data_IF_767999102295
#
_entry.id   IF_767999102295
#
_cell.length_a   1.000
_cell.length_b   1.000
_cell.length_c   1.000
_cell.angle_alpha   90.00
_cell.angle_beta   90.00
_cell.angle_gamma   90.00
#
_symmetry.space_group_name_H-M   'P 1'
#
loop_
_entity.id
_entity.type
_entity.pdbx_description
1 polymer ?
#
# COMPACT_ATOMS: atom_id res chain seq x y z
N UNK A 1 8.75 -2.36 -24.46
CA UNK A 1 7.07 -2.74 -24.40
C UNK A 1 7.13 -5.21 -23.72
N UNK A 2 7.30 -4.48 -22.29
CA UNK A 2 8.03 -5.88 -21.62
C UNK A 2 6.73 -6.35 -20.44
N UNK A 3 5.26 -5.29 -20.51
CA UNK A 3 4.52 -5.49 -19.48
C UNK A 3 2.96 -5.99 -19.97
N UNK A 4 2.53 -5.68 -21.37
CA UNK A 4 1.73 -6.02 -22.16
C UNK A 4 1.35 -7.60 -22.19
N UNK A 5 2.30 -8.57 -22.26
CA UNK A 5 2.28 -10.24 -22.11
C UNK A 5 1.27 -10.21 -20.50
N UNK A 6 2.37 -9.65 -19.72
CA UNK A 6 1.81 -10.02 -18.35
C UNK A 6 -0.03 -9.89 -17.99
N UNK A 7 -0.32 -8.42 -18.66
CA UNK A 7 -1.50 -8.07 -18.67
C UNK A 7 -2.57 -9.34 -19.07
N UNK A 8 -2.05 -10.04 -19.88
CA UNK A 8 -2.60 -11.62 -20.68
C UNK A 8 -2.61 -12.77 -19.22
N UNK A 9 -1.37 -12.44 -18.52
CA UNK A 9 -1.38 -13.71 -17.51
C UNK A 9 -1.70 -13.15 -15.98
N UNK A 10 -1.90 -11.82 -15.85
CA UNK A 10 -2.22 -11.59 -14.08
C UNK A 10 -1.12 -10.49 -13.83
N UNK A 11 -1.83 -9.30 -13.57
CA UNK A 11 -0.93 -8.07 -13.31
C UNK A 11 -0.33 -8.14 -11.69
N UNK A 12 0.63 -7.78 -11.49
CA UNK A 12 0.80 -7.97 -9.92
C UNK A 12 0.98 -6.28 -9.16
N UNK A 13 0.20 -6.16 -8.66
CA UNK A 13 -0.22 -4.63 -7.97
C UNK A 13 0.00 -4.84 -6.73
N UNK A 14 0.66 -3.75 -6.05
CA UNK A 14 0.98 -4.21 -4.25
C UNK A 14 -0.03 -2.66 -4.11
N UNK A 15 -0.92 -2.64 -3.39
CA UNK A 15 -1.80 -1.52 -2.94
C UNK A 15 -1.12 -0.75 -1.19
N UNK A 16 -1.69 0.74 -1.87
CA UNK A 16 -1.46 1.04 -0.36
C UNK A 16 -3.23 1.24 0.51
N UNK A 17 -2.76 0.71 1.74
CA UNK A 17 -4.28 0.80 2.14
C UNK A 17 -4.58 2.93 2.65
N UNK A 18 -3.86 3.54 2.36
CA UNK A 18 -4.28 5.38 2.59
C UNK A 18 -5.38 6.05 1.91
N UNK A 19 -5.33 5.11 0.57
CA UNK A 19 -6.13 5.79 -0.18
C UNK A 19 -7.12 5.10 -1.69
N UNK A 20 -7.70 5.26 -2.63
CA UNK A 20 -8.63 4.40 -3.76
C UNK A 20 -7.61 4.52 -4.72
N UNK A 21 -6.54 5.03 -4.88
CA UNK A 21 -5.91 5.18 -6.04
C UNK A 21 -4.32 4.65 -5.93
N UNK A 22 -4.18 4.63 -4.38
CA UNK A 22 -2.93 4.26 -3.67
C UNK A 22 -2.57 3.11 -4.34
N UNK A 23 -1.32 2.52 -5.10
CA UNK A 23 -0.75 1.79 -5.52
C UNK A 23 0.74 2.28 -4.98
N UNK A 24 1.63 1.10 -5.25
CA UNK A 24 3.35 1.35 -5.55
C UNK A 24 3.50 1.28 -7.10
N UNK A 25 4.29 2.12 -7.33
CA UNK A 25 4.33 2.16 -8.60
C UNK A 25 5.81 1.57 -9.45
N UNK A 26 4.46 0.25 -9.73
CA UNK A 26 5.21 -0.42 -10.66
C UNK A 26 5.33 -0.67 -12.28
N UNK A 27 6.04 -0.80 -13.46
CA UNK A 27 6.37 -0.56 -14.71
C UNK A 27 4.81 -0.95 -15.18
N UNK A 28 4.02 -1.98 -14.35
CA UNK A 28 3.07 -2.53 -15.24
C UNK A 28 1.69 -1.67 -14.62
N UNK A 29 1.91 -0.69 -13.73
CA UNK A 29 0.65 0.56 -13.47
C UNK A 29 0.72 1.71 -14.02
N UNK A 30 1.97 1.98 -14.75
CA UNK A 30 2.52 2.89 -15.92
C UNK A 30 1.72 2.50 -17.52
N UNK A 31 1.21 1.54 -17.85
CA UNK A 31 0.53 1.27 -18.67
C UNK A 31 -1.05 1.89 -18.51
N UNK A 32 -1.62 2.11 -17.58
CA UNK A 32 -3.11 2.80 -16.93
C UNK A 32 -2.77 3.87 -17.15
N UNK A 33 -1.65 4.69 -16.82
CA UNK A 33 -1.51 5.96 -16.87
C UNK A 33 -1.32 6.38 -18.59
N UNK A 34 -0.61 5.45 -18.88
CA UNK A 34 -0.21 6.03 -20.72
C UNK A 34 -1.60 5.84 -21.41
N UNK A 35 -2.64 4.92 -21.25
CA UNK A 35 -4.00 4.26 -21.35
C UNK A 35 -4.94 5.91 -21.02
N UNK A 36 -4.76 7.00 -19.81
CA UNK A 36 -5.65 7.30 -19.07
C UNK A 36 -6.59 6.66 -19.12
N UNK A 37 -6.07 5.27 -18.39
CA UNK A 37 -7.34 4.63 -17.46
C UNK A 37 -6.86 4.87 -16.15
N UNK A 38 -8.00 5.50 -15.06
CA UNK A 38 -7.40 5.16 -13.99
C UNK A 38 -7.29 3.96 -13.05
N UNK A 39 -6.60 3.25 -12.21
CA UNK A 39 -6.55 2.17 -10.78
C UNK A 39 -7.15 2.75 -10.39
N UNK A 40 -8.06 1.26 -9.13
CA UNK A 40 -8.82 1.80 -8.13
C UNK A 40 -8.69 0.96 -7.59
N UNK A 41 -8.80 0.68 -5.92
CA UNK A 41 -8.96 -0.15 -5.34
C UNK A 41 -9.84 -0.42 -3.81
N UNK A 42 -10.78 -0.68 -3.63
CA UNK A 42 -11.51 -0.13 -2.25
C UNK A 42 -10.67 -1.04 -0.83
N UNK A 43 -9.81 -1.02 -1.00
CA UNK A 43 -8.66 -1.54 0.48
C UNK A 43 -8.21 -0.41 1.07
N UNK A 44 -9.17 -0.10 1.68
CA UNK A 44 -8.50 0.94 2.51
C UNK A 44 -8.54 0.71 3.97
N UNK A 45 -7.93 1.04 5.19
CA UNK A 45 -8.07 1.67 6.59
C UNK A 45 -9.35 1.88 7.02
N UNK A 46 -10.63 1.72 7.86
CA UNK A 46 -11.21 1.97 8.30
C UNK A 46 -10.40 3.30 9.34
N UNK A 47 -10.68 4.11 9.05
CA UNK A 47 -10.45 5.40 9.65
C UNK A 47 -11.24 5.81 11.59
N UNK A 48 -12.08 4.91 12.01
CA UNK A 48 -12.82 4.81 13.08
C UNK A 48 -11.83 4.09 13.96
N UNK A 49 -10.96 3.20 12.78
CA UNK A 49 -10.28 2.09 14.07
C UNK A 49 -8.79 2.46 14.30
N UNK A 50 -8.33 3.94 15.17
CA UNK A 50 -7.13 4.22 15.25
C UNK A 50 -6.02 3.28 15.51
N UNK A 51 -5.83 2.51 16.50
CA UNK A 51 -5.26 0.85 16.27
C UNK A 51 -4.78 0.06 14.90
N UNK A 52 -5.75 0.26 13.82
CA UNK A 52 -5.96 -0.70 12.40
C UNK A 52 -4.74 0.87 11.48
N UNK A 53 -5.00 2.46 11.93
CA UNK A 53 -4.64 3.15 10.80
C UNK A 53 -2.80 3.31 11.40
N UNK A 54 -2.64 3.30 13.09
CA UNK A 54 -1.58 3.42 13.67
C UNK A 54 -0.64 1.69 13.59
N UNK A 55 -1.18 0.47 12.80
CA UNK A 55 -0.66 -0.83 12.72
C UNK A 55 -0.52 -0.75 11.37
N UNK A 56 -0.84 -0.02 10.45
CA UNK A 56 -1.28 -0.35 8.77
C UNK A 56 -0.09 0.91 8.81
N UNK A 57 -0.15 2.41 9.24
CA UNK A 57 0.52 3.48 8.65
C UNK A 57 0.41 3.84 7.09
N UNK A 58 1.48 3.89 6.48
CA UNK A 58 1.77 4.14 5.27
C UNK A 58 2.34 3.38 4.26
N UNK A 59 1.80 1.68 5.10
CA UNK A 59 2.58 0.44 4.18
C UNK A 59 1.94 0.00 3.07
N UNK A 60 3.05 -0.63 2.50
CA UNK A 60 2.27 -1.18 0.81
C UNK A 60 1.93 -2.75 1.96
N UNK A 61 0.57 -3.84 1.13
CA UNK A 61 0.19 -5.00 1.40
C UNK A 61 1.55 -6.13 1.29
N UNK A 62 2.60 -5.68 0.72
CA UNK A 62 3.69 -6.68 0.94
C UNK A 62 4.51 -6.07 2.16
N UNK A 63 4.98 -4.86 2.25
CA UNK A 63 5.41 -4.35 3.56
C UNK A 63 4.72 -4.44 4.76
N UNK A 64 3.27 -4.88 4.69
CA UNK A 64 2.52 -5.29 6.36
C UNK A 64 2.60 -6.29 6.68
N UNK A 65 2.60 -7.14 5.28
CA UNK A 65 2.47 -9.15 5.46
C UNK A 65 4.02 -8.99 5.98
N UNK A 66 5.27 -8.75 5.72
CA UNK A 66 6.16 -8.57 6.36
C UNK A 66 6.66 -8.13 8.02
N UNK A 67 5.62 -7.30 8.22
CA UNK A 67 5.64 -6.66 9.08
C UNK A 67 4.63 -7.44 10.27
N UNK A 68 3.68 -7.96 9.73
CA UNK A 68 2.67 -9.20 10.20
C UNK A 68 3.67 -10.31 10.81
N UNK A 69 4.49 -10.81 10.25
CA UNK A 69 5.38 -12.02 9.96
C UNK A 69 6.62 -11.88 11.45
N UNK A 70 7.29 -10.36 10.87
CA UNK A 70 8.52 -10.08 12.67
C UNK A 70 7.67 -10.02 13.76
N UNK A 71 6.13 -9.18 13.89
CA UNK A 71 5.38 -9.12 15.12
C UNK A 71 5.10 -10.59 15.58
N UNK A 72 4.71 -11.65 14.82
CA UNK A 72 4.16 -12.92 15.47
C UNK A 72 5.66 -13.70 15.88
N UNK A 73 6.69 -13.33 15.74
CA UNK A 73 7.58 -13.82 15.25
C UNK A 73 8.39 -13.60 16.88
N UNK A 74 8.14 -12.35 17.27
CA UNK A 74 8.32 -11.33 18.02
C UNK A 74 7.74 -11.43 19.43
N UNK A 75 8.69 -11.88 20.51
CA UNK A 75 7.77 -11.99 21.99
C UNK A 75 7.42 -10.34 22.32
N UNK A 76 7.21 -9.76 21.71
CA UNK A 76 7.21 -8.18 21.70
C UNK A 76 5.41 -7.71 21.99
N UNK A 77 4.85 -7.39 22.81
CA UNK A 77 3.39 -7.19 22.46
C UNK A 77 3.31 -5.56 22.27
N UNK A 78 4.65 -4.69 21.98
CA UNK A 78 4.43 -3.29 22.01
C UNK A 78 4.84 -2.51 20.53
N UNK A 79 5.66 -2.93 19.51
CA UNK A 79 5.79 -3.06 18.15
C UNK A 79 4.44 -2.08 17.33
N UNK A 80 3.65 -1.42 17.84
CA UNK A 80 2.17 -0.85 17.49
C UNK A 80 2.35 0.32 17.02
N UNK A 81 3.53 1.29 18.07
CA UNK A 81 3.66 2.88 17.80
C UNK A 81 5.03 3.24 17.23
N UNK A 82 4.57 3.20 15.77
CA UNK A 82 5.97 4.17 15.02
C UNK A 82 5.41 3.69 13.25
N UNK A 83 4.16 4.70 12.91
CA UNK A 83 3.90 5.00 11.76
C UNK A 83 4.79 6.44 11.75
N UNK A 84 6.05 6.21 11.30
CA UNK A 84 6.86 7.14 11.20
C UNK A 84 6.27 8.63 10.23
N UNK A 85 6.32 9.65 10.89
CA UNK A 85 5.65 10.71 10.42
C UNK A 85 6.17 11.56 9.59
N UNK A 86 6.68 11.17 8.64
CA UNK A 86 6.36 11.72 7.16
C UNK A 86 5.44 12.74 7.11
N UNK A 87 5.24 13.96 7.47
CA UNK A 87 4.19 15.00 7.42
C UNK A 87 5.16 15.79 6.27
N UNK A 88 5.26 15.46 4.99
CA UNK A 88 5.06 16.27 3.31
C UNK A 88 4.06 16.70 3.11
N UNK A 89 3.06 17.36 3.82
CA UNK A 89 1.90 18.25 2.52
C UNK A 89 2.64 19.64 2.05
N UNK A 90 3.51 19.97 1.27
CA UNK A 90 3.05 21.18 0.68
C UNK A 90 1.74 21.84 0.09
N UNK A 91 0.77 22.40 0.71
CA UNK A 91 -0.42 23.07 0.03
C UNK A 91 -0.57 24.13 1.25
N UNK A 92 -0.28 25.49 0.45
CA UNK A 92 -0.87 26.29 0.95
C UNK A 92 0.04 27.72 1.57
#
# INVERSE_FOLDING_TARGET
MTVLPKLATGLDVNVRFTGVSDFEYTPECSIFDLLGIPLYHGWLVDPQSPEAVSAVGKLSYNQLVEKIITCKHSSDLNLVTEGDGDALFPCG
#
